data_IF_738370549470
#
_entry.id   IF_738370549470
#
_cell.length_a   1.000
_cell.length_b   1.000
_cell.length_c   1.000
_cell.angle_alpha   90.00
_cell.angle_beta   90.00
_cell.angle_gamma   90.00
#
_symmetry.space_group_name_H-M   'P 1'
#
loop_
_entity.id
_entity.type
_entity.pdbx_description
1 polymer ?
#
# COMPACT_ATOMS: atom_id res chain seq x y z
N UNK A 1 7.29 -17.73 1.25
CA UNK A 1 6.60 -16.23 1.56
C UNK A 1 6.77 -16.07 0.02
N UNK A 2 5.53 -15.64 -0.66
CA UNK A 2 5.36 -15.62 -2.45
C UNK A 2 6.26 -14.19 -2.66
N UNK A 3 6.99 -14.23 -3.81
CA UNK A 3 7.93 -12.68 -4.19
C UNK A 3 6.92 -11.89 -4.27
N UNK A 4 5.08 -12.08 -4.58
CA UNK A 4 4.69 -10.85 -4.43
C UNK A 4 4.69 -10.50 -3.10
N UNK A 5 4.27 -11.14 -2.10
CA UNK A 5 4.10 -10.84 -0.21
C UNK A 5 5.69 -10.35 0.22
N UNK A 6 6.27 -10.28 -0.33
CA UNK A 6 8.00 -9.85 -0.44
C UNK A 6 7.85 -8.28 -1.18
N UNK A 7 7.32 -8.03 -2.49
CA UNK A 7 7.36 -7.07 -2.81
C UNK A 7 6.20 -5.83 -2.40
N UNK A 8 5.03 -6.75 -1.73
CA UNK A 8 4.25 -5.83 -1.14
C UNK A 8 4.28 -5.15 0.21
N UNK A 9 5.40 -6.35 1.02
CA UNK A 9 6.15 -5.96 2.45
C UNK A 9 7.12 -4.79 2.70
N UNK A 10 7.77 -4.78 1.13
CA UNK A 10 9.05 -3.92 1.27
C UNK A 10 8.33 -2.41 0.74
N UNK A 11 7.32 -2.53 0.05
CA UNK A 11 6.70 -1.03 -0.26
C UNK A 11 6.21 -0.78 0.45
N UNK A 12 5.52 -1.01 1.51
CA UNK A 12 4.90 -0.68 2.98
C UNK A 12 6.24 0.06 3.97
N UNK A 13 7.15 -0.65 3.79
CA UNK A 13 8.39 -0.18 4.63
C UNK A 13 8.67 0.53 4.10
N UNK A 14 8.65 1.06 2.75
CA UNK A 14 9.35 2.30 2.29
C UNK A 14 8.29 3.67 2.24
N UNK A 15 6.86 2.76 2.57
CA UNK A 15 5.59 3.94 3.13
C UNK A 15 5.70 4.36 4.16
N UNK A 16 6.33 3.91 5.30
CA UNK A 16 6.52 4.00 6.24
C UNK A 16 8.02 4.58 7.02
N UNK A 17 9.04 4.39 6.38
CA UNK A 17 10.12 5.02 6.07
C UNK A 17 10.24 6.50 5.20
N UNK A 18 9.46 6.67 4.47
CA UNK A 18 9.08 8.12 4.15
C UNK A 18 8.26 8.80 4.81
N UNK A 19 7.34 8.65 5.29
CA UNK A 19 6.37 8.93 6.14
C UNK A 19 6.74 9.48 7.49
N UNK A 20 7.53 8.45 7.91
CA UNK A 20 8.69 9.38 9.23
C UNK A 20 9.47 10.45 8.34
N UNK A 21 10.25 9.99 7.70
CA UNK A 21 11.58 11.05 6.93
C UNK A 21 10.33 12.82 6.55
N UNK A 22 9.36 12.88 6.11
CA UNK A 22 8.87 13.59 6.16
C UNK A 22 8.41 14.12 7.36
N UNK A 23 7.59 13.73 8.29
CA UNK A 23 7.44 14.35 9.80
C UNK A 23 8.54 14.67 10.47
N UNK A 24 9.72 13.96 10.50
CA UNK A 24 11.27 14.44 10.95
C UNK A 24 11.48 15.61 9.83
N UNK A 25 10.62 16.01 9.13
CA UNK A 25 11.56 17.07 8.21
C UNK A 25 12.72 17.08 7.18
N UNK A 26 12.99 15.51 7.17
CA UNK A 26 14.28 15.14 6.12
C UNK A 26 13.34 14.67 4.69
N UNK A 27 13.82 15.40 3.70
CA UNK A 27 13.48 15.24 2.08
C UNK A 27 12.00 16.28 2.01
N UNK A 28 11.18 15.74 1.01
CA UNK A 28 10.41 16.52 0.05
C UNK A 28 9.43 16.84 0.69
N UNK A 29 9.25 18.39 0.45
CA UNK A 29 7.62 19.02 0.96
C UNK A 29 6.30 18.10 0.82
N UNK A 30 6.14 17.07 0.24
CA UNK A 30 5.27 16.13 -0.24
C UNK A 30 5.71 14.85 -0.24
N UNK A 31 5.22 13.47 0.55
CA UNK A 31 5.95 12.25 0.16
C UNK A 31 4.87 11.71 -1.11
N UNK A 32 4.03 12.13 -1.21
CA UNK A 32 3.04 11.22 -2.54
C UNK A 32 3.73 11.07 -3.51
N UNK A 33 4.71 11.76 -4.51
CA UNK A 33 4.95 11.24 -5.52
C UNK A 33 5.62 10.37 -5.50
N UNK A 34 6.86 10.25 -4.35
CA UNK A 34 7.31 9.20 -4.09
C UNK A 34 7.02 8.09 -4.21
N UNK A 35 6.13 8.17 -3.58
CA UNK A 35 4.97 6.61 -3.10
C UNK A 35 4.34 6.42 -4.08
N UNK A 36 4.07 7.32 -5.15
CA UNK A 36 3.53 6.38 -6.66
C UNK A 36 4.73 6.00 -7.26
N UNK A 37 5.44 7.10 -7.31
CA UNK A 37 6.92 5.84 -8.26
C UNK A 37 7.02 4.65 -7.73
N UNK A 38 7.08 4.62 -6.62
CA UNK A 38 7.50 3.05 -5.75
C UNK A 38 6.45 2.21 -6.41
N UNK A 39 4.97 2.46 -5.73
CA UNK A 39 3.93 1.30 -6.11
C UNK A 39 4.80 1.40 -8.03
N UNK A 40 4.43 2.26 -8.95
CA UNK A 40 4.62 2.05 -10.12
C UNK A 40 5.96 1.05 -10.71
N UNK A 41 7.08 1.29 -9.69
CA UNK A 41 8.07 0.57 -9.77
C UNK A 41 8.00 -0.94 -9.35
N UNK A 42 7.33 -1.25 -8.39
CA UNK A 42 7.14 -2.76 -7.55
C UNK A 42 5.58 -3.05 -8.62
N UNK A 43 4.94 -2.28 -9.12
CA UNK A 43 3.60 -2.96 -10.12
C UNK A 43 4.11 -3.73 -11.65
N UNK A 44 5.37 -3.15 -11.94
CA UNK A 44 5.72 -3.81 -12.96
C UNK A 44 6.42 -5.02 -12.33
N UNK A 45 6.71 -5.26 -11.37
CA UNK A 45 7.90 -6.83 -11.13
C UNK A 45 6.48 -7.30 -10.84
N UNK A 46 5.26 -7.60 -9.97
CA UNK A 46 4.34 -7.98 -9.97
C UNK A 46 3.32 -8.45 -11.06
N UNK A 47 3.54 -9.87 -11.33
CA UNK A 47 2.62 -9.99 -12.58
C UNK A 47 0.88 -9.96 -12.09
N UNK A 48 0.20 -9.27 -13.36
CA UNK A 48 -1.04 -8.74 -12.84
C UNK A 48 -2.20 -10.08 -13.20
N UNK A 49 -2.36 -10.74 -12.29
CA UNK A 49 -4.24 -11.52 -12.21
C UNK A 49 -4.77 -10.98 -11.94
N UNK A 50 -5.06 -9.76 -12.14
CA UNK A 50 -6.24 -8.85 -11.41
C UNK A 50 -7.43 -9.97 -12.31
N UNK A 51 -7.95 -10.46 -11.14
CA UNK A 51 -9.41 -10.64 -11.90
C UNK A 51 -10.31 -9.71 -10.73
N UNK A 52 -11.99 -9.29 -11.88
CA UNK A 52 -12.45 -8.79 -11.17
C UNK A 52 -13.22 -9.13 -9.77
N UNK A 53 -13.24 -10.94 -10.15
CA UNK A 53 -13.91 -11.67 -9.16
C UNK A 53 -13.07 -10.99 -8.08
N UNK A 54 -11.39 -11.15 -7.83
CA UNK A 54 -10.92 -11.51 -6.48
C UNK A 54 -10.47 -9.71 -6.28
N UNK A 55 -11.67 -8.94 -6.44
CA UNK A 55 -11.63 -7.24 -5.66
C UNK A 55 -12.95 -7.23 -5.54
N UNK A 56 -14.14 -7.87 -5.70
CA UNK A 56 -15.69 -7.89 -5.27
C UNK A 56 -16.06 -6.93 -4.23
N UNK A 57 -15.43 -6.78 -3.29
CA UNK A 57 -15.39 -6.08 -1.57
C UNK A 57 -14.61 -4.81 -1.96
N UNK A 58 -13.73 -5.09 -2.55
CA UNK A 58 -12.96 -3.55 -2.55
C UNK A 58 -12.69 -2.63 -3.96
N UNK A 59 -13.46 -3.45 -5.01
CA UNK A 59 -13.80 -2.84 -5.81
C UNK A 59 -14.21 -2.07 -6.24
N UNK A 60 -15.30 -1.07 -5.36
CA UNK A 60 -15.56 0.45 -5.17
C UNK A 60 -14.52 1.03 -5.14
N UNK A 61 -13.81 0.97 -3.70
CA UNK A 61 -12.60 2.09 -2.99
C UNK A 61 -11.52 1.93 -4.36
N UNK A 62 -11.14 0.76 -5.10
CA UNK A 62 -10.15 0.36 -5.63
C UNK A 62 -10.35 1.22 -7.60
N UNK A 63 -11.98 1.72 -7.73
CA UNK A 63 -12.16 1.49 -8.96
C UNK A 63 -11.37 2.95 -9.30
N UNK A 64 -12.01 4.23 -8.20
CA UNK A 64 -11.43 5.46 -8.31
C UNK A 64 -10.04 5.72 -8.23
N UNK A 65 -9.73 5.09 -7.69
CA UNK A 65 -8.16 5.22 -7.53
C UNK A 65 -7.54 4.61 -8.84
N UNK A 66 -7.92 3.55 -9.15
CA UNK A 66 -7.62 3.01 -10.53
C UNK A 66 -7.62 4.11 -11.68
N UNK A 67 -9.11 4.86 -11.68
CA UNK A 67 -9.24 5.67 -12.72
C UNK A 67 -8.29 6.81 -12.55
N UNK A 68 -7.45 7.16 -11.67
CA UNK A 68 -6.54 8.21 -11.09
C UNK A 68 -5.17 7.57 -11.23
N UNK A 69 -4.87 6.51 -11.34
CA UNK A 69 -3.69 5.39 -11.40
C UNK A 69 -3.28 5.35 -13.05
N UNK A 70 -4.21 6.12 -14.15
CA UNK A 70 -3.95 5.52 -15.49
C UNK A 70 -4.61 4.37 -16.21
N UNK A 71 -5.72 3.62 -15.00
CA UNK A 71 -6.05 2.24 -15.07
C UNK A 71 -5.42 1.13 -14.95
N UNK A 72 -3.99 1.61 -13.99
CA UNK A 72 -3.15 0.59 -13.34
C UNK A 72 -3.44 0.30 -12.23
N UNK A 73 -4.35 -1.30 -12.26
CA UNK A 73 -5.10 -1.80 -10.81
C UNK A 73 -3.92 -2.42 -9.67
N UNK A 74 -2.67 -2.20 -10.34
CA UNK A 74 -1.76 -2.80 -9.12
C UNK A 74 -1.31 -1.81 -8.27
N UNK A 75 -1.40 -0.50 -8.91
CA UNK A 75 -0.69 0.52 -8.69
C UNK A 75 -1.75 0.96 -7.75
N UNK A 76 -3.20 1.76 -7.62
CA UNK A 76 -4.20 1.35 -7.13
C UNK A 76 -4.43 0.49 -5.88
N UNK A 77 -4.02 -0.57 -6.01
CA UNK A 77 -3.67 -1.33 -4.70
C UNK A 77 -2.78 -1.23 -3.88
N UNK A 78 -1.35 -0.88 -4.60
CA UNK A 78 -0.37 -0.13 -3.77
C UNK A 78 -0.48 1.11 -3.33
N UNK A 79 -1.64 2.09 -3.64
CA UNK A 79 -1.32 3.11 -2.86
C UNK A 79 -2.97 3.44 -1.86
N UNK A 80 -3.49 2.06 -2.46
CA UNK A 80 -4.47 1.77 -1.33
C UNK A 80 -3.97 1.10 0.36
N UNK A 81 -2.55 0.38 -0.13
CA UNK A 81 -2.45 -0.35 0.97
C UNK A 81 -1.63 1.14 1.63
N UNK A 82 -0.60 2.32 0.80
CA UNK A 82 0.17 3.35 1.43
C UNK A 82 -0.46 3.92 2.39
N UNK A 83 -2.15 4.44 1.73
CA UNK A 83 -3.26 4.71 2.57
C UNK A 83 -3.49 3.73 4.05
N UNK A 84 -3.38 2.65 4.05
CA UNK A 84 -4.00 1.74 5.36
C UNK A 84 -2.35 1.95 6.41
N UNK A 85 -1.08 1.91 5.80
CA UNK A 85 0.03 2.23 6.15
C UNK A 85 0.28 3.68 7.28
N UNK A 86 -0.42 4.83 6.31
CA UNK A 86 -0.89 6.31 7.33
C UNK A 86 -1.68 5.97 8.03
N UNK A 87 -2.70 5.80 8.34
CA UNK A 87 -3.79 5.26 9.38
C UNK A 87 -3.04 4.45 10.29
N UNK A 88 -2.39 3.34 9.90
CA UNK A 88 -1.60 2.63 11.01
C UNK A 88 -0.74 3.69 11.85
N UNK A 89 0.32 4.46 11.02
CA UNK A 89 0.90 5.52 11.77
C UNK A 89 0.44 6.54 12.26
N UNK A 90 -0.77 6.81 12.22
CA UNK A 90 -2.00 8.18 13.04
C UNK A 90 -2.28 7.42 13.97
N UNK A 91 -3.09 5.96 14.07
CA UNK A 91 -3.08 5.04 15.16
C UNK A 91 -2.49 4.66 16.63
N UNK A 92 -0.83 4.80 15.72
CA UNK A 92 0.26 4.39 16.55
C UNK A 92 0.39 5.55 17.20
N UNK A 93 0.05 7.09 16.55
CA UNK A 93 0.56 8.18 17.52
C UNK A 93 -0.39 8.57 18.29
N UNK A 94 -1.70 8.44 18.50
CA UNK A 94 -2.77 7.93 19.07
C UNK A 94 -2.86 7.32 20.11
N UNK A 95 -1.85 6.65 20.44
CA UNK A 95 -1.40 5.48 21.64
C UNK A 95 -2.48 4.12 21.20
N UNK A 96 -3.32 4.14 20.34
CA UNK A 96 -3.30 2.37 19.75
C UNK A 96 -2.05 1.58 19.80
N UNK A 97 -2.93 0.36 20.70
CA UNK A 97 -1.91 -0.86 20.75
C UNK A 97 -0.86 -1.20 19.64
N UNK A 98 0.20 -1.32 19.64
CA UNK A 98 1.55 -1.79 18.27
C UNK A 98 1.23 -3.06 18.01
N UNK A 99 0.70 -3.93 19.03
CA UNK A 99 0.07 -5.23 17.76
C UNK A 99 -0.95 -5.36 17.62
N UNK A 100 -2.17 -4.91 18.07
CA UNK A 100 -3.50 -4.86 17.15
C UNK A 100 -2.93 -3.81 15.85
N UNK A 101 -2.59 -2.77 15.69
CA UNK A 101 -1.97 -1.93 14.58
C UNK A 101 -1.51 -2.97 13.83
N UNK A 102 -0.26 -3.52 13.95
CA UNK A 102 0.72 -4.71 13.25
C UNK A 102 -0.04 -6.19 12.70
N UNK A 103 -1.66 -6.21 13.44
CA UNK A 103 -2.16 -7.88 12.97
C UNK A 103 -3.07 -7.10 11.95
N UNK A 104 -3.42 -5.67 12.32
CA UNK A 104 -4.30 -5.48 11.21
C UNK A 104 -3.79 -4.68 9.67
N UNK A 105 -2.40 -4.77 9.66
CA UNK A 105 -1.46 -4.04 8.90
C UNK A 105 -0.88 -5.33 8.04
N UNK A 106 -0.37 -6.56 8.80
CA UNK A 106 -0.07 -7.80 8.29
C UNK A 106 -1.64 -8.12 7.35
N UNK A 107 -2.84 -8.68 8.11
CA UNK A 107 -4.14 -8.64 7.35
C UNK A 107 -4.13 -7.92 5.73
N UNK A 108 -4.15 -6.89 5.76
CA UNK A 108 -3.76 -5.96 4.65
C UNK A 108 -3.22 -6.40 3.62
N UNK A 109 -1.60 -6.65 4.14
CA UNK A 109 -0.67 -6.72 3.61
C UNK A 109 -0.79 -8.25 2.62
N UNK A 110 -1.62 -9.11 3.44
CA UNK A 110 -1.62 -10.56 3.23
C UNK A 110 -3.07 -10.96 2.25
N UNK A 111 -3.57 -10.05 2.75
CA UNK A 111 -4.89 -9.98 1.37
C UNK A 111 -4.56 -9.25 0.78
N UNK A 112 -3.98 -8.38 0.02
CA UNK A 112 -3.30 -7.86 -0.95
C UNK A 112 -2.60 -8.40 -2.18
N UNK A 113 -1.45 -8.98 -1.39
CA UNK A 113 -0.59 -10.21 -2.27
C UNK A 113 -1.67 -11.03 -2.59
N UNK A 114 -2.17 -11.74 -1.64
CA UNK A 114 -3.57 -13.08 -2.51
C UNK A 114 -4.35 -12.33 -3.60
N UNK A 115 -4.05 -11.11 -3.87
CA UNK A 115 -5.69 -10.80 -5.07
C UNK A 115 -4.39 -10.40 -6.15
N UNK A 116 -3.26 -10.16 -5.64
CA UNK A 116 -2.28 -9.85 -6.82
C UNK A 116 -1.51 -11.34 -7.68
N UNK A 117 -2.23 -12.30 -7.43
CA UNK A 117 -2.17 -13.72 -8.07
C UNK A 117 -2.85 -13.88 -9.40
#
# INVERSE_FOLDING_TARGET
MDANEVSVRQFCKFVFDTRADFHAGIGPRDPLPLIETEARRVAVIITPTISKRSWYGLWHVLKELTAECNGDPVVAALLYLAIQCTTAGDALNRGEDETDVKRRIDACVRDMAKRMV
#
